data_IF_606475348044
#
_entry.id   IF_606475348044
#
_cell.length_a   1.000
_cell.length_b   1.000
_cell.length_c   1.000
_cell.angle_alpha   90.00
_cell.angle_beta   90.00
_cell.angle_gamma   90.00
#
_symmetry.space_group_name_H-M   'P 1'
#
loop_
_entity.id
_entity.type
_entity.pdbx_description
1 polymer ?
#
# COMPACT_ATOMS: atom_id res chain seq x y z
N UNK A 1 4.78 9.31 10.67
CA UNK A 1 5.55 9.68 9.46
C UNK A 1 6.52 8.80 9.02
N UNK A 2 6.78 9.04 8.03
CA UNK A 2 8.06 7.77 7.22
C UNK A 2 9.20 8.87 7.37
N UNK A 3 10.79 8.10 7.86
CA UNK A 3 11.86 8.95 7.47
C UNK A 3 12.30 8.37 6.56
N UNK A 4 13.22 9.15 5.54
CA UNK A 4 13.42 8.64 4.53
C UNK A 4 15.46 8.21 4.43
N UNK A 5 15.26 7.31 4.17
CA UNK A 5 16.63 6.62 4.00
C UNK A 5 17.26 6.89 2.54
N UNK A 6 18.58 6.50 2.82
CA UNK A 6 19.07 6.21 1.39
C UNK A 6 18.27 5.07 0.27
N UNK A 7 18.10 5.25 -0.89
CA UNK A 7 17.35 4.28 -1.89
C UNK A 7 18.43 2.91 -2.04
N UNK A 8 17.96 2.03 -1.02
CA UNK A 8 18.59 0.90 -1.13
C UNK A 8 19.12 0.28 -2.51
N UNK A 9 20.55 -0.39 -2.77
CA UNK A 9 21.02 -0.88 -4.14
C UNK A 9 19.91 -1.65 -4.43
N UNK A 10 19.73 -2.30 -5.68
CA UNK A 10 19.11 -3.17 -6.13
C UNK A 10 17.27 -2.98 -6.55
N UNK A 11 16.60 -4.09 -6.68
CA UNK A 11 14.97 -3.92 -6.62
C UNK A 11 14.39 -3.21 -5.75
N UNK A 12 13.12 -2.36 -5.75
CA UNK A 12 12.81 -1.74 -4.90
C UNK A 12 11.75 -3.12 -3.97
N UNK A 13 11.47 -2.66 -2.76
CA UNK A 13 10.69 -3.83 -2.06
C UNK A 13 9.52 -3.00 -1.55
N UNK A 14 8.69 -4.21 -1.71
CA UNK A 14 7.10 -4.00 -2.02
C UNK A 14 6.27 -4.94 -0.91
N UNK A 15 5.30 -4.55 -0.35
CA UNK A 15 4.03 -5.50 -0.26
C UNK A 15 2.95 -5.43 -0.86
N UNK A 16 2.70 -6.65 -1.35
CA UNK A 16 1.32 -6.97 -1.56
C UNK A 16 -0.14 -7.08 -0.66
N UNK A 17 -1.39 -6.83 -1.16
CA UNK A 17 -2.78 -7.04 -0.02
C UNK A 17 -3.59 -7.88 -0.83
N UNK A 18 -3.59 -9.11 -0.40
CA UNK A 18 -4.02 -10.01 -1.56
C UNK A 18 -5.81 -9.84 -1.60
N UNK A 19 -6.31 -8.91 -0.48
CA UNK A 19 -7.86 -8.88 -0.90
C UNK A 19 -8.06 -7.59 -0.70
N UNK A 20 -7.52 -6.77 -0.46
CA UNK A 20 -7.88 -5.44 -0.44
C UNK A 20 -7.46 -4.14 -1.32
N UNK A 21 -8.32 -3.30 -1.80
CA UNK A 21 -7.97 -2.40 -2.50
C UNK A 21 -7.63 -1.13 -1.58
N UNK A 22 -6.22 -0.13 -1.61
CA UNK A 22 -5.91 0.40 -1.03
C UNK A 22 -5.87 1.95 -1.06
N UNK A 23 -5.88 2.92 -0.70
CA UNK A 23 -6.34 4.17 -1.05
C UNK A 23 -4.92 5.28 -0.14
N UNK A 24 -4.34 6.54 -0.92
CA UNK A 24 -3.51 6.99 0.04
C UNK A 24 -3.56 8.20 -0.46
N UNK A 25 -3.48 9.40 1.09
CA UNK A 25 -3.63 11.11 0.50
C UNK A 25 -2.62 11.00 1.15
N UNK A 26 -1.85 12.01 0.52
CA UNK A 26 -0.55 12.55 0.81
C UNK A 26 -0.76 13.42 1.26
N UNK A 27 -0.72 14.06 3.19
CA UNK A 27 -0.99 15.03 3.56
C UNK A 27 0.38 16.04 4.45
N UNK A 28 1.79 15.44 4.25
CA UNK A 28 3.20 15.88 4.60
C UNK A 28 4.22 15.54 3.69
N UNK A 29 5.05 16.02 3.48
CA UNK A 29 6.29 15.69 2.05
C UNK A 29 5.94 15.25 1.54
N UNK A 30 7.04 14.65 0.80
CA UNK A 30 6.87 13.87 -0.32
C UNK A 30 7.82 12.33 -0.21
N UNK A 31 8.10 11.74 -1.69
CA UNK A 31 8.55 10.54 -1.82
C UNK A 31 8.08 9.95 -3.41
N UNK A 32 8.99 8.94 -3.78
CA UNK A 32 9.15 8.16 -5.28
C UNK A 32 8.31 6.65 -4.64
N UNK A 33 7.30 6.65 -4.98
CA UNK A 33 6.46 5.70 -4.64
C UNK A 33 6.50 4.43 -5.73
N UNK A 34 6.27 3.16 -5.84
CA UNK A 34 6.65 2.32 -6.59
C UNK A 34 5.63 1.34 -6.48
N UNK A 35 4.61 1.00 -7.83
CA UNK A 35 3.80 0.04 -8.20
C UNK A 35 3.83 -0.86 -9.07
N UNK A 36 3.54 -2.10 -9.15
CA UNK A 36 2.91 -2.47 -9.64
C UNK A 36 3.73 -4.10 -10.12
N UNK A 37 4.28 -4.71 -10.97
CA UNK A 37 5.09 -5.47 -11.18
C UNK A 37 4.72 -6.89 -10.14
N UNK A 38 5.54 -8.12 -9.93
CA UNK A 38 5.13 -9.12 -8.97
C UNK A 38 5.92 -9.49 -7.68
N UNK A 39 5.90 -9.33 -6.79
CA UNK A 39 7.04 -9.76 -5.47
C UNK A 39 7.00 -11.54 -5.77
N UNK A 40 8.79 -10.96 -5.67
CA UNK A 40 9.85 -12.22 -6.08
C UNK A 40 10.33 -12.37 -5.14
N UNK A 41 10.42 -13.98 -4.52
CA UNK A 41 10.75 -14.59 -3.51
C UNK A 41 9.76 -14.06 -2.33
N UNK A 42 8.79 -13.63 -2.26
CA UNK A 42 8.07 -12.88 -1.20
C UNK A 42 7.89 -13.95 -0.34
N UNK A 43 7.36 -13.44 1.18
CA UNK A 43 6.71 -13.47 2.50
C UNK A 43 5.45 -13.41 2.28
N UNK A 44 5.07 -14.30 2.75
CA UNK A 44 3.23 -14.17 3.31
C UNK A 44 3.52 -13.75 4.88
N UNK A 45 2.61 -12.21 5.49
CA UNK A 45 2.13 -12.50 6.78
C UNK A 45 1.57 -13.86 7.71
N UNK A 46 2.01 -13.34 8.63
CA UNK A 46 1.70 -15.15 9.68
C UNK A 46 -0.25 -14.81 10.04
N UNK A 47 -0.36 -15.43 9.21
CA UNK A 47 -2.51 -15.62 9.47
C UNK A 47 -2.41 -15.52 10.94
N UNK A 48 -1.64 -15.67 11.62
CA UNK A 48 -2.05 -14.99 13.03
C UNK A 48 -1.24 -13.56 13.84
N UNK A 49 -0.86 -12.94 12.95
CA UNK A 49 -0.25 -12.12 13.34
C UNK A 49 -1.28 -10.54 13.25
N UNK A 50 -0.46 -10.03 14.17
CA UNK A 50 -1.86 -8.37 14.58
C UNK A 50 -2.14 -7.72 12.85
N UNK A 51 -0.96 -7.54 12.17
CA UNK A 51 -1.00 -7.37 10.80
C UNK A 51 -1.69 -7.93 9.84
N UNK A 52 -2.00 -9.25 9.70
CA UNK A 52 -2.45 -9.98 8.93
C UNK A 52 -4.44 -9.92 9.40
N UNK A 53 -4.47 -9.98 10.69
CA UNK A 53 -5.35 -10.45 11.50
C UNK A 53 -6.58 -8.88 11.60
N UNK A 54 -6.11 -7.53 12.03
CA UNK A 54 -6.08 -6.83 12.49
C UNK A 54 -6.14 -5.53 11.78
N UNK A 55 -4.77 -5.14 10.79
CA UNK A 55 -4.03 -4.33 10.22
C UNK A 55 -3.90 -4.37 8.84
N UNK A 56 -3.41 -5.06 7.96
CA UNK A 56 -3.37 -5.26 6.66
C UNK A 56 -4.09 -6.53 5.71
N UNK A 57 -4.94 -7.31 6.80
CA UNK A 57 -4.91 -8.17 6.32
C UNK A 57 -4.10 -9.47 5.79
N UNK A 58 -4.37 -10.38 4.85
CA UNK A 58 -3.39 -11.23 4.13
C UNK A 58 -2.72 -10.26 3.43
N UNK A 59 -1.51 -10.50 3.17
CA UNK A 59 0.11 -9.88 2.40
C UNK A 59 1.26 -10.53 1.98
N UNK A 60 1.86 -10.37 1.54
CA UNK A 60 3.42 -10.38 1.14
C UNK A 60 3.94 -9.66 0.77
N UNK A 61 5.19 -9.57 1.36
CA UNK A 61 6.84 -9.10 0.82
C UNK A 61 7.07 -9.19 0.21
N UNK A 62 8.31 -8.25 -0.10
CA UNK A 62 9.46 -8.80 -0.89
C UNK A 62 9.88 -7.73 -1.78
N UNK A 63 10.79 -8.12 -3.12
CA UNK A 63 11.35 -7.39 -3.72
C UNK A 63 10.14 -7.27 -5.53
N UNK A 64 10.31 -6.41 -5.44
CA UNK A 64 9.16 -6.25 -6.96
C UNK A 64 10.40 -5.92 -8.28
N UNK A 65 9.72 -6.84 -8.96
CA UNK A 65 10.15 -7.22 -10.60
C UNK A 65 8.98 -7.49 -11.13
N UNK A 66 9.46 -7.30 -12.83
CA UNK A 66 8.51 -6.94 -13.46
C UNK A 66 8.81 -5.86 -14.27
N UNK A 67 8.17 -5.77 -15.47
CA UNK A 67 8.39 -4.92 -16.32
C UNK A 67 7.24 -3.39 -16.73
N UNK A 68 6.70 -4.03 -16.03
CA UNK A 68 5.15 -3.49 -15.73
C UNK A 68 5.27 -2.78 -14.04
N UNK A 69 6.58 -2.45 -13.42
CA UNK A 69 7.16 -1.64 -12.41
C UNK A 69 7.11 -0.38 -12.78
N UNK A 70 6.55 0.51 -11.92
CA UNK A 70 6.33 2.14 -12.28
C UNK A 70 6.72 2.96 -10.82
N UNK A 71 7.90 4.12 -11.30
CA UNK A 71 7.99 4.58 -10.36
C UNK A 71 7.37 5.70 -10.41
N UNK A 72 6.63 6.47 -9.05
CA UNK A 72 6.12 7.88 -9.49
C UNK A 72 6.37 8.98 -8.12
N UNK A 73 7.01 10.23 -8.57
CA UNK A 73 7.11 10.95 -7.28
C UNK A 73 5.40 11.37 -7.10
N UNK A 74 5.67 11.62 -5.86
CA UNK A 74 3.70 12.07 -5.34
C UNK A 74 4.28 12.99 -4.05
N UNK A 75 3.65 13.73 -3.63
CA UNK A 75 3.61 14.92 -3.13
C UNK A 75 2.02 15.37 -2.38
N UNK A 76 2.52 16.50 -1.15
CA UNK A 76 1.20 16.44 -0.85
C UNK A 76 -0.17 16.80 -1.35
N UNK A 77 -1.28 15.93 -1.43
CA UNK A 77 -2.48 16.58 -2.39
C UNK A 77 -2.69 15.35 -3.05
N UNK A 78 -1.94 14.60 -3.06
CA UNK A 78 -1.87 13.42 -4.02
C UNK A 78 -2.86 12.72 -3.44
N UNK A 79 -3.28 11.56 -4.49
CA UNK A 79 -4.63 10.40 -4.34
C UNK A 79 -4.14 9.45 -4.94
N UNK A 80 -3.44 8.28 -4.60
CA UNK A 80 -3.08 6.63 -5.46
C UNK A 80 -3.98 6.23 -4.80
N UNK A 81 -4.33 5.37 -5.48
CA UNK A 81 -4.97 3.97 -5.69
C UNK A 81 -4.44 2.95 -5.90
N UNK A 82 -4.82 1.60 -4.93
CA UNK A 82 -3.81 0.71 -5.41
C UNK A 82 -4.60 -0.82 -4.77
N UNK A 83 -4.95 -1.15 -6.29
CA UNK A 83 -5.97 -2.25 -6.13
C UNK A 83 -5.40 -2.99 -5.19
N UNK A 84 -6.41 -4.31 -5.04
CA UNK A 84 -5.97 -5.20 -4.39
C UNK A 84 -4.63 -6.35 -5.37
N UNK A 85 -4.37 -6.99 -4.84
CA UNK A 85 -3.32 -7.49 -5.17
C UNK A 85 -1.92 -6.85 -5.92
N UNK A 86 -2.12 -6.02 -6.18
CA UNK A 86 -1.25 -4.71 -6.86
C UNK A 86 0.01 -4.93 -5.54
N UNK A 87 0.96 -4.82 -6.05
CA UNK A 87 2.59 -4.76 -5.19
C UNK A 87 3.16 -3.55 -5.07
N UNK A 88 3.36 -2.85 -3.64
CA UNK A 88 3.52 -1.01 -3.74
C UNK A 88 4.71 -0.73 -2.69
N UNK A 89 5.25 0.34 -2.55
CA UNK A 89 6.52 0.53 -1.68
C UNK A 89 6.57 1.62 -2.02
N UNK A 90 8.23 1.84 -1.30
CA UNK A 90 8.40 3.80 -1.08
C UNK A 90 9.67 3.10 -1.80
N UNK A 91 10.39 3.48 -2.80
CA UNK A 91 12.04 3.63 -3.31
C UNK A 91 12.96 4.56 -3.04
N UNK A 92 12.45 5.92 -2.86
CA UNK A 92 12.95 6.92 -2.22
C UNK A 92 11.78 7.96 -1.38
N UNK A 93 12.37 8.53 0.03
CA UNK A 93 12.09 9.12 0.84
C UNK A 93 12.59 10.50 1.19
N UNK A 94 12.73 11.58 1.13
CA UNK A 94 14.01 12.08 1.17
C UNK A 94 13.89 12.92 2.46
N UNK A 95 13.08 13.30 2.85
CA UNK A 95 12.96 13.92 4.11
C UNK A 95 11.64 13.34 4.92
N UNK A 96 10.68 13.05 4.74
CA UNK A 96 9.58 12.23 5.27
C UNK A 96 8.54 12.30 4.29
N UNK A 97 6.88 11.17 4.32
CA UNK A 97 6.15 11.80 3.78
C UNK A 97 5.16 10.90 4.43
N UNK A 98 4.12 11.55 4.87
CA UNK A 98 2.58 11.11 5.83
C UNK A 98 1.57 11.32 4.93
N UNK A 99 0.56 10.27 5.21
CA UNK A 99 -0.47 9.76 4.44
C UNK A 99 -1.34 9.28 4.86
N UNK A 100 -2.86 9.68 5.03
CA UNK A 100 -3.97 8.80 5.42
C UNK A 100 -3.84 7.61 4.56
N UNK A 101 -4.12 6.62 5.27
CA UNK A 101 -4.28 5.48 4.31
C UNK A 101 -6.08 4.77 4.73
N UNK A 102 -6.50 4.43 3.58
CA UNK A 102 -7.98 4.03 3.75
C UNK A 102 -8.21 2.79 2.81
N UNK A 103 -8.97 2.13 3.19
CA UNK A 103 -9.18 0.80 2.41
C UNK A 103 -10.59 0.40 2.37
N UNK A 104 -11.22 0.72 1.51
CA UNK A 104 -12.70 0.35 1.21
C UNK A 104 -13.06 -1.28 1.36
N UNK A 105 -14.37 -1.28 2.05
CA UNK A 105 -14.34 -3.11 1.86
C UNK A 105 -15.20 -3.01 0.57
N UNK A 106 -15.03 -3.94 0.32
CA UNK A 106 -15.62 -4.67 -0.96
C UNK A 106 -17.11 -4.46 -1.04
N UNK A 107 -17.72 -4.46 0.41
CA UNK A 107 -19.21 -4.57 0.60
C UNK A 107 -19.51 -3.24 0.73
N UNK A 108 -18.78 -2.06 0.74
CA UNK A 108 -19.27 -0.66 0.62
C UNK A 108 -20.13 -0.36 -1.15
N UNK A 109 -19.13 -1.25 -1.66
CA UNK A 109 -19.89 -0.96 -3.04
C UNK A 109 -21.21 -2.33 -3.54
N UNK A 110 -21.71 -2.70 -2.59
CA UNK A 110 -22.78 -3.43 -2.87
C UNK A 110 -23.96 -2.90 -2.86
N UNK A 111 -24.73 -2.69 -3.51
CA UNK A 111 -26.40 -2.24 -3.30
C UNK A 111 -26.70 -2.14 -1.99
N UNK A 112 -27.50 -1.76 -1.74
CA UNK A 112 -28.04 -1.60 -0.39
C UNK A 112 -27.15 -2.02 0.58
N UNK A 113 -25.99 -1.94 0.86
CA UNK A 113 -25.26 -1.66 1.86
C UNK A 113 -25.42 -0.45 2.53
N UNK A 114 -25.53 -0.85 4.37
CA UNK A 114 -25.56 0.12 4.96
C UNK A 114 -23.82 -0.42 6.28
N UNK A 115 -23.60 0.95 6.13
CA UNK A 115 -22.32 0.47 7.47
C UNK A 115 -23.12 0.45 8.54
N UNK A 116 -22.91 -0.62 9.26
CA UNK A 116 -22.63 -1.05 11.28
C UNK A 116 -23.13 -0.08 12.12
N UNK A 117 -22.35 1.28 11.45
CA UNK A 117 -22.05 2.51 12.77
C UNK A 117 -23.49 3.14 12.54
N UNK A 118 -23.64 3.20 11.44
CA UNK A 118 -25.13 4.16 10.95
C UNK A 118 -25.92 3.41 11.87
N UNK A 119 -26.66 3.75 12.93
CA UNK A 119 -28.03 2.94 13.88
C UNK A 119 -28.61 4.02 13.55
N UNK A 120 -30.06 3.78 12.50
CA UNK A 120 -31.11 4.07 12.51
C UNK A 120 -32.15 3.61 13.93
#
# INVERSE_FOLDING_TARGET
GMKGDPAPAGPPSGTAHDSQTEGYLIVSGAGEMVTGGHIHNGRESAPNAEVTTTLNGPSCSGAMMGNDVSKRQVKVGDIIIIPAGTPHGWSDIPDHVDYLSFRPSQRVLTAGYVNPAIKK
#
